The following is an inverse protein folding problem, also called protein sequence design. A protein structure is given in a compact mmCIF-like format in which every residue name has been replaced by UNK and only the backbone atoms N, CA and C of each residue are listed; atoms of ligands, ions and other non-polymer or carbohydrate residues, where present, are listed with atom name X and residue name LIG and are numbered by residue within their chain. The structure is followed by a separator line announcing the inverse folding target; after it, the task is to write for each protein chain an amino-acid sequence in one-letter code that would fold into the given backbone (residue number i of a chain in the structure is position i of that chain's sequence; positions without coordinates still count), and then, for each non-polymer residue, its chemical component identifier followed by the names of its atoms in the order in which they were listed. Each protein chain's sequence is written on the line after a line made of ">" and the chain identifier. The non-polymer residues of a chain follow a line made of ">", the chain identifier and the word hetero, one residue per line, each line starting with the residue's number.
data_IF_066388896638
#
_entry.id   IF_066388896638
#
_cell.length_a   1.000
_cell.length_b   1.000
_cell.length_c   1.000
_cell.angle_alpha   90.00
_cell.angle_beta   90.00
_cell.angle_gamma   90.00
#
_symmetry.space_group_name_H-M   'P 1'
#
loop_
_entity.id
_entity.type
_entity.pdbx_description
1 polymer ?
#
# COMPACT_ATOMS: atom_id res chain seq x y z
N UNK A 1 4.17 6.05 47.50
CA UNK A 1 4.26 6.48 46.19
C UNK A 1 4.48 5.96 45.69
N UNK A 2 3.07 5.77 44.87
CA UNK A 2 3.47 4.43 43.48
C UNK A 2 4.18 5.49 42.10
N UNK A 3 4.84 4.88 41.48
CA UNK A 3 5.65 5.83 40.49
C UNK A 3 4.81 6.00 39.42
N UNK A 4 4.52 7.27 39.33
CA UNK A 4 3.85 7.61 38.32
C UNK A 4 4.37 7.63 37.06
N UNK A 5 5.75 6.71 36.23
CA UNK A 5 6.35 6.78 35.58
C UNK A 5 6.18 5.22 34.96
N UNK A 6 5.81 4.49 36.61
CA UNK A 6 5.62 3.11 35.77
C UNK A 6 3.85 3.02 34.71
N UNK A 7 3.00 4.22 35.31
CA UNK A 7 2.14 4.26 34.60
C UNK A 7 2.05 4.62 32.99
N UNK A 8 3.14 5.90 32.96
CA UNK A 8 3.02 6.73 31.78
C UNK A 8 3.67 5.78 30.61
N UNK A 9 4.53 4.67 31.04
CA UNK A 9 4.64 3.99 29.92
C UNK A 9 3.89 3.21 28.88
N UNK A 10 3.15 2.66 29.75
CA UNK A 10 2.01 1.13 29.19
C UNK A 10 0.95 2.01 28.42
N UNK A 11 0.57 3.79 29.16
CA UNK A 11 -0.55 4.18 28.78
C UNK A 11 -0.28 4.65 27.15
N UNK A 12 0.98 5.73 27.00
CA UNK A 12 1.73 5.88 25.79
C UNK A 12 1.75 4.50 24.80
N UNK A 13 1.71 3.88 25.09
CA UNK A 13 2.64 2.83 24.47
C UNK A 13 0.53 1.87 23.70
N UNK A 14 -0.31 1.92 24.66
CA UNK A 14 -1.40 1.80 24.31
C UNK A 14 -1.87 2.84 23.57
N UNK A 15 -1.87 4.46 24.01
CA UNK A 15 -2.51 5.10 23.12
C UNK A 15 -1.39 5.48 21.30
N UNK A 16 -0.52 5.15 21.16
CA UNK A 16 0.30 4.98 20.10
C UNK A 16 -0.61 3.37 19.04
N UNK A 17 -0.81 2.21 19.88
CA UNK A 17 -1.25 1.29 19.45
C UNK A 17 -2.43 1.56 18.65
N UNK A 18 -3.48 2.44 19.69
CA UNK A 18 -4.54 2.76 19.16
C UNK A 18 -4.58 3.78 17.95
N UNK A 19 -3.86 4.94 18.08
CA UNK A 19 -3.50 5.42 17.04
C UNK A 19 -3.13 5.10 15.72
N UNK A 20 -2.45 4.02 15.42
CA UNK A 20 -1.74 3.22 14.71
C UNK A 20 -3.26 2.36 13.88
N UNK A 21 -4.09 2.05 14.79
CA UNK A 21 -5.01 1.25 14.53
C UNK A 21 -6.32 1.79 14.25
N UNK A 22 -6.43 3.30 14.46
CA UNK A 22 -7.24 4.32 14.13
C UNK A 22 -6.88 4.62 12.37
N UNK A 23 -5.55 4.88 12.30
CA UNK A 23 -5.01 5.20 10.89
C UNK A 23 -5.15 4.37 9.91
N UNK A 24 -4.95 2.62 10.28
CA UNK A 24 -5.54 2.06 9.33
C UNK A 24 -6.79 2.05 9.32
N UNK A 25 -7.51 1.46 9.55
CA UNK A 25 -8.96 2.04 9.32
C UNK A 25 -9.41 2.80 8.59
N UNK A 26 -9.05 4.18 8.71
CA UNK A 26 -9.32 5.39 8.18
C UNK A 26 -8.82 5.17 6.57
N UNK A 27 -6.73 4.49 6.60
CA UNK A 27 -6.85 3.89 5.20
C UNK A 27 -7.83 3.08 4.35
N UNK A 28 -7.79 2.28 5.15
CA UNK A 28 -8.65 1.22 4.47
C UNK A 28 -10.31 1.50 4.32
N UNK A 29 -10.81 2.01 4.88
CA UNK A 29 -12.40 3.03 4.56
C UNK A 29 -12.34 4.23 3.51
N UNK A 30 -10.75 5.01 3.30
CA UNK A 30 -10.15 5.04 1.95
C UNK A 30 -10.20 4.95 1.25
N UNK A 31 -9.74 3.32 0.59
CA UNK A 31 -9.22 2.81 -0.54
C UNK A 31 -10.35 1.89 -0.74
N UNK A 32 -11.76 1.67 0.18
CA UNK A 32 -12.59 1.01 -0.38
C UNK A 32 -13.60 2.17 -1.09
N UNK A 33 -13.40 3.36 -0.61
CA UNK A 33 -13.79 4.37 -1.65
C UNK A 33 -13.76 4.59 -3.06
N UNK A 34 -11.70 4.36 -2.95
CA UNK A 34 -11.46 4.41 -4.05
C UNK A 34 -11.94 3.70 -4.85
N UNK A 35 -11.44 2.55 -4.45
CA UNK A 35 -11.67 0.76 -4.86
C UNK A 35 -13.37 1.31 -5.58
N UNK A 36 -14.42 1.61 -5.32
CA UNK A 36 -15.75 1.50 -5.39
C UNK A 36 -15.94 3.11 -6.59
N UNK A 37 -15.09 4.02 -6.66
CA UNK A 37 -15.28 5.06 -7.27
C UNK A 37 -14.66 4.76 -8.74
N UNK A 38 -13.77 3.60 -8.95
CA UNK A 38 -13.15 3.22 -10.09
C UNK A 38 -13.53 1.60 -10.80
N UNK A 39 -14.97 1.25 -10.07
CA UNK A 39 -15.36 -0.05 -10.33
C UNK A 39 -14.68 -1.60 -10.11
N UNK A 40 -13.51 -1.04 -9.45
CA UNK A 40 -12.71 -1.91 -8.57
C UNK A 40 -12.99 -2.54 -7.57
N UNK A 41 -12.33 -3.48 -7.05
CA UNK A 41 -12.75 -4.53 -6.09
C UNK A 41 -11.66 -5.09 -4.50
N UNK A 42 -12.18 -4.16 -3.66
CA UNK A 42 -11.42 -4.16 -2.54
C UNK A 42 -11.13 -5.91 -1.54
N UNK A 43 -10.50 -6.42 -1.53
CA UNK A 43 -9.83 -7.83 -1.48
C UNK A 43 -9.30 -7.90 -0.61
N UNK A 44 -8.26 -7.10 0.01
CA UNK A 44 -7.29 -7.21 0.91
C UNK A 44 -8.01 -6.92 2.60
N UNK A 45 -6.48 -7.74 3.49
CA UNK A 45 -6.87 -6.98 5.31
C UNK A 45 -6.85 -5.80 5.13
N UNK A 46 -6.87 -5.10 6.49
CA UNK A 46 -7.52 -3.85 6.05
C UNK A 46 -6.00 -3.03 6.74
N UNK A 47 -5.06 -3.96 7.42
CA UNK A 47 -4.05 -3.39 8.03
C UNK A 47 -2.82 -4.51 7.78
N UNK A 48 -1.23 -4.37 7.90
CA UNK A 48 -0.32 -5.24 7.64
C UNK A 48 -0.88 -6.66 8.75
N UNK A 49 -0.62 -8.05 8.00
CA UNK A 49 -0.70 -9.32 9.03
C UNK A 49 -0.13 -9.33 10.08
N UNK A 50 1.34 -8.71 9.79
CA UNK A 50 1.86 -8.86 11.25
C UNK A 50 2.41 -7.59 11.54
N UNK A 51 2.63 -6.94 12.65
CA UNK A 51 3.00 -5.58 13.27
C UNK A 51 4.32 -5.48 13.40
N UNK A 52 4.50 -6.42 14.27
CA UNK A 52 5.76 -6.77 15.41
C UNK A 52 7.24 -7.59 14.78
N UNK A 53 6.29 -8.56 14.07
CA UNK A 53 7.51 -9.89 13.60
C UNK A 53 7.72 -9.50 12.36
N UNK A 54 8.69 -9.78 12.17
CA UNK A 54 9.56 -9.74 10.34
C UNK A 54 9.32 -11.04 10.40
N UNK A 55 8.49 -11.01 9.54
CA UNK A 55 8.48 -12.76 9.14
C UNK A 55 9.68 -13.07 8.30
N UNK A 56 10.79 -14.54 8.43
CA UNK A 56 11.01 -14.79 7.48
C UNK A 56 10.96 -14.99 5.75
N UNK A 57 9.70 -15.24 5.86
CA UNK A 57 9.11 -15.58 5.20
C UNK A 57 7.51 -14.34 4.46
N UNK A 58 7.52 -13.77 3.41
CA UNK A 58 7.18 -12.87 2.56
C UNK A 58 5.47 -13.10 2.65
N UNK A 59 4.37 -12.20 3.47
CA UNK A 59 3.02 -12.89 3.60
C UNK A 59 2.35 -11.40 2.31
N UNK A 60 2.37 -12.51 1.36
CA UNK A 60 1.32 -11.95 -0.02
C UNK A 60 0.22 -12.53 -0.09
N UNK A 61 -1.06 -11.96 0.38
CA UNK A 61 -2.47 -12.38 -0.22
C UNK A 61 -2.46 -12.44 -1.25
N UNK A 62 -3.53 -13.81 -1.51
CA UNK A 62 -3.97 -14.13 -2.82
C UNK A 62 -4.91 -12.60 -2.79
N UNK A 63 -5.15 -11.87 -3.64
CA UNK A 63 -4.90 -12.16 -5.08
C UNK A 63 -3.94 -11.94 -5.83
N UNK A 64 -2.89 -11.07 -5.33
CA UNK A 64 -1.56 -10.53 -5.69
C UNK A 64 -1.16 -12.08 -6.42
N UNK A 65 -0.32 -11.79 -7.36
CA UNK A 65 0.84 -12.28 -8.23
C UNK A 65 2.00 -12.45 -7.18
N UNK A 66 2.33 -13.89 -7.16
CA UNK A 66 3.58 -14.36 -6.17
C UNK A 66 4.70 -13.58 -6.16
N UNK A 67 5.48 -13.39 -7.65
CA UNK A 67 6.47 -12.69 -8.21
C UNK A 67 6.45 -11.01 -7.31
N UNK A 68 5.15 -10.85 -6.91
CA UNK A 68 5.48 -9.54 -6.31
C UNK A 68 6.83 -9.49 -5.11
N UNK A 69 6.57 -10.83 -4.41
CA UNK A 69 7.39 -10.79 -3.43
C UNK A 69 9.31 -10.51 -3.94
N UNK A 70 9.29 -10.41 -5.02
CA UNK A 70 10.86 -10.33 -5.51
C UNK A 70 11.16 -8.96 -5.50
N UNK A 71 9.98 -8.15 -5.12
CA UNK A 71 10.48 -6.40 -5.51
C UNK A 71 10.58 -5.98 -3.73
N UNK A 72 11.18 -7.08 -3.10
CA UNK A 72 11.37 -6.73 -1.32
C UNK A 72 10.07 -6.54 -0.76
N UNK A 73 9.12 -6.58 -1.19
CA UNK A 73 7.86 -6.39 -0.11
C UNK A 73 7.60 -7.80 0.67
N UNK A 74 7.62 -7.56 1.76
CA UNK A 74 7.56 -8.43 2.90
C UNK A 74 5.82 -8.68 3.11
N UNK A 75 4.87 -7.60 2.93
CA UNK A 75 3.94 -7.90 3.46
C UNK A 75 3.35 -7.16 2.90
N UNK A 76 2.00 -7.47 2.61
CA UNK A 76 0.71 -6.58 1.47
C UNK A 76 -0.63 -6.51 2.07
N UNK A 77 -0.97 -5.47 1.82
CA UNK A 77 -2.63 -5.37 2.59
C UNK A 77 -2.96 -4.02 2.02
N UNK A 78 -4.40 -3.82 2.40
CA UNK A 78 -5.68 -2.83 1.49
C UNK A 78 -5.52 -3.33 -0.20
N UNK A 79 -5.71 -4.53 -0.20
CA UNK A 79 -5.74 -4.43 -2.02
C UNK A 79 -6.81 -4.60 -2.95
N UNK A 80 -6.94 -3.86 -3.86
CA UNK A 80 -7.63 -3.22 -4.68
C UNK A 80 -7.40 -3.96 -5.90
N UNK A 81 -8.37 -4.47 -6.65
CA UNK A 81 -8.36 -5.49 -7.86
C UNK A 81 -9.41 -5.29 -8.88
N UNK A 82 -8.82 -5.39 -10.11
CA UNK A 82 -10.29 -4.90 -11.12
C UNK A 82 -8.73 -4.82 -12.59
N UNK A 83 -9.67 -4.58 -13.32
CA UNK A 83 -9.58 -4.39 -14.57
C UNK A 83 -9.71 -2.83 -15.05
N UNK A 84 -8.72 -2.67 -15.89
CA UNK A 84 -8.84 -1.19 -16.67
C UNK A 84 -8.31 -0.98 -18.09
N UNK A 85 -9.49 -0.68 -18.65
CA UNK A 85 -9.01 -0.90 -20.24
C UNK A 85 -8.61 -2.51 -21.00
N UNK A 86 -9.81 -3.41 -20.56
CA UNK A 86 -8.95 -4.58 -20.24
C UNK A 86 -8.04 -5.52 -19.41
N UNK A 87 -6.61 -4.69 -19.05
CA UNK A 87 -5.64 -4.87 -18.51
C UNK A 87 -5.69 -4.98 -17.00
N UNK A 88 -5.29 -6.03 -16.30
CA UNK A 88 -5.39 -6.53 -14.93
C UNK A 88 -4.78 -5.29 -13.97
N UNK A 89 -5.35 -4.87 -13.36
CA UNK A 89 -4.83 -3.41 -12.47
C UNK A 89 -4.56 -4.06 -10.99
N UNK A 90 -3.71 -3.42 -10.40
CA UNK A 90 -3.93 -4.15 -8.59
C UNK A 90 -3.23 -2.53 -7.67
N UNK A 91 -3.68 -2.51 -7.00
CA UNK A 91 -3.07 -1.27 -6.33
C UNK A 91 -3.05 -1.66 -4.55
N UNK A 92 -2.41 -1.52 -3.90
CA UNK A 92 -2.00 -2.35 -2.44
C UNK A 92 -1.02 -1.42 -1.73
N UNK A 93 -1.36 -1.88 -0.38
CA UNK A 93 -0.45 -0.81 0.48
C UNK A 93 0.67 -2.17 0.66
N UNK A 94 2.41 -2.05 0.70
CA UNK A 94 2.77 -2.76 1.01
C UNK A 94 4.30 -2.27 2.03
N UNK A 95 4.92 -2.94 2.38
CA UNK A 95 6.23 -2.94 3.38
C UNK A 95 7.16 -3.48 2.34
N UNK A 96 7.93 -2.57 2.01
CA UNK A 96 9.85 -3.51 1.46
C UNK A 96 10.66 -2.58 2.10
N UNK A 97 11.84 -3.64 1.85
CA UNK A 97 12.70 -3.58 2.19
C UNK A 97 13.51 -3.88 4.06
N UNK A 98 12.61 -5.34 4.31
CA UNK A 98 13.14 -5.86 5.31
C UNK A 98 13.09 -5.52 6.80
N UNK A 99 14.19 -5.06 7.69
CA UNK A 99 13.83 -4.35 8.91
C UNK A 99 13.64 -3.06 9.18
N UNK A 100 13.95 -2.66 8.42
CA UNK A 100 13.37 -0.78 7.85
C UNK A 100 12.97 -0.77 6.93
N UNK A 101 11.50 -1.41 6.46
CA UNK A 101 11.05 -1.64 5.71
C UNK A 101 10.24 -0.42 5.64
N UNK A 102 9.98 0.50 4.49
CA UNK A 102 8.97 1.84 4.72
C UNK A 102 7.86 1.33 3.98
N UNK A 103 6.51 1.53 4.54
CA UNK A 103 5.57 1.18 4.03
C UNK A 103 5.24 2.26 2.46
N UNK A 104 4.67 1.55 1.61
CA UNK A 104 4.55 2.27 0.46
C UNK A 104 2.87 1.46 -0.18
N UNK A 105 2.89 2.54 -1.07
CA UNK A 105 1.38 2.28 -2.20
C UNK A 105 1.87 1.84 -3.24
N UNK A 106 1.64 0.60 -3.94
CA UNK A 106 1.78 -0.05 -5.55
C UNK A 106 0.98 0.04 -6.36
N UNK A 107 0.91 0.83 -7.26
CA UNK A 107 -0.02 0.39 -8.56
C UNK A 107 1.24 -0.36 -9.26
N UNK A 108 0.03 -2.04 -9.89
CA UNK A 108 0.53 -2.39 -10.75
C UNK A 108 -0.26 -2.56 -11.74
N UNK A 109 0.03 -2.12 -13.02
CA UNK A 109 -0.49 -2.70 -14.41
C UNK A 109 -0.18 -3.89 -15.13
N UNK A 110 -0.95 -4.88 -15.67
CA UNK A 110 -0.61 -5.75 -16.43
C UNK A 110 -0.44 -5.16 -17.94
N UNK A 111 0.19 -4.36 -17.93
CA UNK A 111 0.44 -3.80 -19.63
C UNK A 111 2.59 -3.83 -20.14
N UNK A 112 3.12 -3.85 -21.51
CA UNK A 112 4.11 -3.77 -21.68
C UNK A 112 4.13 -2.31 -21.73
N UNK A 113 3.17 -1.47 -22.10
CA UNK A 113 3.29 -0.16 -22.21
C UNK A 113 3.49 0.74 -20.97
N UNK A 114 4.00 1.79 -21.01
CA UNK A 114 3.53 2.39 -19.23
C UNK A 114 1.99 2.89 -19.79
N UNK A 115 1.32 2.83 -19.00
CA UNK A 115 -0.39 3.31 -18.90
C UNK A 115 -0.11 4.62 -18.30
N UNK A 116 1.03 5.00 -18.00
CA UNK A 116 1.27 6.65 -17.10
C UNK A 116 1.68 7.06 -17.74
N UNK A 117 1.36 8.01 -18.88
CA UNK A 117 1.80 9.21 -19.35
C UNK A 117 3.20 9.76 -18.86
N UNK A 118 4.34 9.82 -19.27
CA UNK A 118 5.70 10.41 -19.08
C UNK A 118 5.78 11.57 -17.89
N UNK A 119 4.53 11.79 -17.87
CA UNK A 119 4.89 13.10 -17.59
C UNK A 119 5.04 13.77 -15.92
N UNK A 120 6.01 12.44 -15.04
CA UNK A 120 6.23 13.06 -13.67
C UNK A 120 7.44 12.04 -13.63
N UNK A 121 8.46 12.86 -13.62
CA UNK A 121 10.02 11.87 -13.36
C UNK A 121 10.27 12.04 -11.55
N UNK A 122 9.36 11.71 -11.54
CA UNK A 122 9.44 11.53 -10.10
C UNK A 122 9.13 10.50 -8.67
N UNK A 123 8.38 8.86 -10.03
CA UNK A 123 7.92 8.14 -9.35
C UNK A 123 8.88 7.04 -10.19
N UNK A 124 9.48 5.71 -9.45
CA UNK A 124 10.30 5.17 -9.65
C UNK A 124 8.99 4.54 -9.93
N UNK A 125 9.44 3.73 -11.64
CA UNK A 125 8.67 2.55 -12.17
C UNK A 125 9.61 1.77 -12.44
N UNK A 126 8.78 0.30 -12.09
CA UNK A 126 9.79 -1.16 -12.23
C UNK A 126 9.26 -1.76 -13.32
N UNK A 127 9.64 -2.70 -14.36
CA UNK A 127 8.78 -3.30 -15.28
C UNK A 127 9.51 -4.86 -15.32
N UNK A 128 8.32 -5.32 -14.96
CA UNK A 128 8.66 -7.05 -14.48
C UNK A 128 7.68 -7.76 -15.15
N UNK A 129 8.11 -9.06 -15.78
CA UNK A 129 6.86 -9.89 -16.08
C UNK A 129 5.91 -9.44 -16.36
N UNK A 130 5.92 -8.55 -17.41
CA UNK A 130 4.59 -8.17 -18.14
C UNK A 130 4.12 -7.16 -17.52
N UNK A 131 4.83 -6.46 -16.28
CA UNK A 131 3.96 -5.57 -15.21
C UNK A 131 4.87 -4.62 -15.15
N UNK A 132 3.63 -3.67 -15.01
CA UNK A 132 4.59 -1.72 -14.86
C UNK A 132 3.59 -1.72 -13.47
N UNK A 133 5.12 -1.22 -12.82
CA UNK A 133 4.96 -0.93 -11.13
C UNK A 133 5.33 0.69 -10.62
N UNK A 134 4.20 1.30 -10.73
CA UNK A 134 4.63 2.39 -9.68
C UNK A 134 4.15 2.32 -8.11
N UNK A 135 5.58 2.86 -7.74
CA UNK A 135 5.60 2.87 -6.31
C UNK A 135 5.81 4.27 -5.29
N UNK A 136 4.88 4.61 -4.84
CA UNK A 136 4.59 6.01 -4.06
C UNK A 136 5.45 5.96 -2.53
N UNK A 137 6.76 6.43 -2.69
CA UNK A 137 7.48 6.08 -0.91
C UNK A 137 6.03 7.08 0.06
N UNK A 138 6.52 6.50 1.29
CA UNK A 138 6.09 7.15 2.28
C UNK A 138 6.91 8.11 3.07
N UNK A 139 6.93 9.37 2.82
CA UNK A 139 8.13 10.13 3.34
C UNK A 139 8.33 10.51 4.80
N UNK A 140 7.51 9.83 5.62
CA UNK A 140 8.06 9.83 7.36
C UNK A 140 7.10 8.70 7.86
N UNK A 141 7.86 7.93 9.21
CA UNK A 141 6.95 6.93 9.80
C UNK A 141 5.41 7.24 10.36
N UNK A 142 4.95 8.50 10.32
CA UNK A 142 3.76 8.77 10.02
C UNK A 142 3.34 9.77 9.11
N UNK A 143 3.91 9.66 7.96
CA UNK A 143 3.18 9.93 6.74
C UNK A 143 2.58 9.04 6.55
N UNK A 144 1.60 9.91 5.82
CA UNK A 144 0.22 8.92 4.52
C UNK A 144 0.76 8.50 3.56
N UNK A 145 0.27 7.05 3.08
CA UNK A 145 0.77 6.31 2.17
C UNK A 145 0.11 7.61 0.79
N UNK A 146 0.48 7.05 -0.38
CA UNK A 146 -0.17 7.74 -1.65
C UNK A 146 -1.23 7.98 -1.54
N UNK A 147 -1.46 9.39 -1.21
CA UNK A 147 -3.24 10.43 -0.98
C UNK A 147 -4.03 9.81 -2.26
N UNK A 148 -5.43 9.42 -1.63
CA UNK A 148 -6.28 8.97 -2.62
C UNK A 148 -6.50 9.98 -3.63
N UNK A 149 -6.01 10.96 -3.29
CA UNK A 149 -6.25 12.52 -4.68
C UNK A 149 -4.94 11.85 -5.49
N UNK A 150 -3.97 11.47 -5.12
CA UNK A 150 -2.42 11.22 -6.13
C UNK A 150 -3.33 9.69 -6.61
N UNK A 151 -3.84 9.28 -6.08
CA UNK A 151 -4.23 7.40 -6.69
C UNK A 151 -5.54 7.91 -8.05
N UNK A 152 -6.39 8.71 -7.24
CA UNK A 152 -7.25 9.39 -8.15
C UNK A 152 -6.85 9.96 -9.33
N UNK A 153 -5.90 10.69 -9.50
CA UNK A 153 -5.31 11.61 -10.51
C UNK A 153 -4.53 10.31 -11.41
N UNK A 154 -3.72 9.28 -11.35
CA UNK A 154 -3.23 8.45 -11.72
C UNK A 154 -4.16 7.82 -12.70
N UNK A 155 -5.48 7.04 -11.71
CA UNK A 155 -6.24 6.49 -12.35
C UNK A 155 -7.11 7.46 -13.45
N UNK A 156 -6.94 9.33 -13.43
CA UNK A 156 -7.94 9.58 -14.29
C UNK A 156 -6.59 9.45 -15.70
N UNK A 157 -5.58 9.79 -15.20
CA UNK A 157 -4.57 9.78 -16.43
C UNK A 157 -4.71 8.57 -17.36
N UNK A 158 -5.01 6.95 -16.68
CA UNK A 158 -4.87 5.82 -17.47
C UNK A 158 -6.08 5.79 -18.17
N UNK A 159 -7.46 6.51 -18.22
CA UNK A 159 -8.57 6.55 -18.99
C UNK A 159 -8.51 7.44 -20.01
N UNK A 160 -7.83 8.41 -20.18
CA UNK A 160 -7.79 9.41 -20.89
C UNK A 160 -7.15 8.73 -22.07
N UNK A 161 -5.77 7.99 -22.27
CA UNK A 161 -5.52 7.35 -23.50
C UNK A 161 -6.38 5.97 -23.73
#
# INVERSE_FOLDING_TARGET
>A
MADVTALIVPLGLAAALCAVRIMHFFRARAMRRFASRWGLRYVGPAAPPQWWFISSSPIIPSPLPRWISRLGISQAWNIIEGTNNGEAVFVFDGLSGGFSGQPCTYIACQTEQSPFGMSTPAEPVIQMHGWTILHGVWFLWFAWPMGIGRLDRHFSNLQAE
#
